data_IF_043086190149
#
_entry.id   IF_043086190149
#
_cell.length_a   1.000
_cell.length_b   1.000
_cell.length_c   1.000
_cell.angle_alpha   90.00
_cell.angle_beta   90.00
_cell.angle_gamma   90.00
#
_symmetry.space_group_name_H-M   'P 1'
#
loop_
_entity.id
_entity.type
_entity.pdbx_description
1 polymer ?
#
# COMPACT_ATOMS: atom_id res chain seq x y z
N UNK A 1 -41.55 -17.14 -7.45
CA UNK A 1 -40.63 -17.48 -9.09
C UNK A 1 -39.87 -16.32 -8.78
N UNK A 2 -38.49 -16.47 -8.54
CA UNK A 2 -37.29 -15.13 -9.20
C UNK A 2 -37.38 -15.49 -10.61
N UNK A 3 -37.15 -14.93 -11.20
CA UNK A 3 -36.66 -14.62 -12.76
C UNK A 3 -35.18 -15.02 -12.74
N UNK A 4 -34.82 -16.23 -13.33
CA UNK A 4 -34.03 -16.62 -13.48
C UNK A 4 -32.91 -15.76 -14.70
N UNK A 5 -32.36 -14.97 -14.72
CA UNK A 5 -32.12 -14.28 -15.53
C UNK A 5 -31.51 -14.95 -16.52
N UNK A 6 -31.42 -15.08 -17.82
CA UNK A 6 -30.98 -16.01 -18.84
C UNK A 6 -29.33 -15.82 -18.72
N UNK A 7 -28.40 -17.09 -19.06
CA UNK A 7 -27.56 -16.41 -19.03
C UNK A 7 -26.83 -17.03 -20.57
N UNK A 8 -27.17 -15.15 -20.99
CA UNK A 8 -27.16 -14.79 -22.46
C UNK A 8 -26.30 -13.91 -22.72
N UNK A 9 -25.34 -13.50 -23.62
CA UNK A 9 -25.06 -12.83 -24.08
C UNK A 9 -25.60 -11.43 -24.04
N UNK A 10 -27.22 -11.84 -24.61
CA UNK A 10 -27.76 -10.21 -24.07
C UNK A 10 -28.28 -10.40 -22.72
N UNK A 11 -28.82 -11.12 -21.65
CA UNK A 11 -29.09 -11.13 -20.73
C UNK A 11 -27.91 -10.63 -19.87
N UNK A 12 -27.03 -10.84 -20.40
CA UNK A 12 -25.75 -10.48 -19.47
C UNK A 12 -25.34 -8.65 -19.80
N UNK A 13 -25.59 -8.46 -21.00
CA UNK A 13 -25.31 -6.85 -21.15
C UNK A 13 -26.22 -5.95 -20.78
N UNK A 14 -27.89 -6.75 -20.69
CA UNK A 14 -29.05 -6.34 -19.96
C UNK A 14 -28.79 -5.58 -18.96
N UNK A 15 -27.80 -6.91 -17.81
CA UNK A 15 -27.51 -7.33 -16.29
C UNK A 15 -26.87 -5.78 -16.10
N UNK A 16 -25.51 -6.09 -16.90
CA UNK A 16 -24.88 -5.11 -16.91
C UNK A 16 -24.83 -3.40 -16.61
N UNK A 17 -26.00 -3.27 -18.07
CA UNK A 17 -26.64 -2.13 -17.97
C UNK A 17 -27.79 -1.95 -16.86
N UNK A 18 -28.26 -2.38 -16.15
CA UNK A 18 -29.43 -2.58 -15.20
C UNK A 18 -28.73 -2.24 -13.98
N UNK A 19 -27.39 -2.39 -13.77
CA UNK A 19 -26.46 -2.16 -12.60
C UNK A 19 -25.34 -1.25 -12.74
N UNK A 20 -25.51 -0.55 -13.69
CA UNK A 20 -25.08 1.06 -14.31
C UNK A 20 -23.05 0.66 -14.17
N UNK A 21 -22.91 -0.95 -14.55
CA UNK A 21 -21.77 -1.00 -14.92
C UNK A 21 -20.99 -0.79 -16.75
N UNK A 22 -22.09 -0.64 -17.74
CA UNK A 22 -22.19 -0.09 -18.75
C UNK A 22 -23.02 0.63 -18.90
N UNK A 23 -23.24 1.96 -20.19
CA UNK A 23 -24.27 2.36 -21.02
C UNK A 23 -25.19 1.36 -21.69
N UNK A 24 -26.02 2.14 -22.09
CA UNK A 24 -26.95 1.67 -22.95
C UNK A 24 -26.72 1.80 -24.67
N UNK A 25 -25.55 2.98 -24.79
CA UNK A 25 -24.87 2.61 -25.92
C UNK A 25 -23.75 1.84 -25.81
N UNK A 26 -22.93 1.69 -25.25
CA UNK A 26 -21.85 0.74 -25.26
C UNK A 26 -22.39 -0.85 -24.91
N UNK A 27 -23.34 -1.24 -24.30
CA UNK A 27 -23.87 -2.85 -24.60
C UNK A 27 -24.37 -2.73 -26.03
N UNK A 28 -24.95 -1.52 -26.51
CA UNK A 28 -25.41 -1.55 -27.78
C UNK A 28 -24.19 -1.71 -28.90
N UNK A 29 -23.18 -0.98 -28.95
CA UNK A 29 -21.83 -1.04 -29.40
C UNK A 29 -21.03 -2.77 -29.72
N UNK A 30 -21.42 -3.33 -28.23
CA UNK A 30 -20.72 -4.36 -27.59
C UNK A 30 -21.09 -5.64 -27.69
N UNK A 31 -22.49 -5.78 -28.11
CA UNK A 31 -23.78 -6.59 -28.77
C UNK A 31 -23.54 -6.83 -30.51
N UNK A 32 -23.29 -5.85 -31.11
CA UNK A 32 -22.90 -5.25 -32.82
C UNK A 32 -21.66 -5.91 -32.75
N UNK A 33 -20.56 -5.92 -32.27
CA UNK A 33 -19.54 -6.51 -32.17
C UNK A 33 -19.37 -8.55 -32.08
N UNK A 34 -20.20 -8.61 -30.84
CA UNK A 34 -20.56 -10.16 -31.36
C UNK A 34 -21.08 -10.37 -31.92
N UNK A 35 -22.18 -10.11 -32.57
CA UNK A 35 -23.00 -10.38 -34.05
C UNK A 35 -22.46 -10.16 -34.98
N UNK A 36 -21.10 -9.15 -35.59
CA UNK A 36 -20.43 -9.55 -36.44
C UNK A 36 -19.02 -10.90 -36.37
N UNK A 37 -19.16 -11.35 -35.46
CA UNK A 37 -18.49 -12.50 -35.32
C UNK A 37 -19.03 -13.86 -35.41
N UNK A 38 -20.31 -13.54 -35.73
CA UNK A 38 -21.34 -14.32 -35.93
C UNK A 38 -21.83 -15.47 -34.37
N UNK A 39 -22.17 -14.89 -33.71
CA UNK A 39 -22.49 -15.71 -32.21
C UNK A 39 -23.58 -15.31 -32.23
N UNK A 40 -24.71 -16.23 -31.68
CA UNK A 40 -25.61 -16.31 -31.49
C UNK A 40 -25.93 -15.47 -30.13
N UNK A 41 -26.30 -14.41 -29.84
CA UNK A 41 -26.81 -13.66 -28.34
C UNK A 41 -27.60 -14.07 -27.66
N UNK A 42 -28.54 -15.20 -28.01
CA UNK A 42 -29.76 -15.63 -27.07
C UNK A 42 -29.69 -17.49 -26.79
N UNK A 43 -27.84 -17.50 -27.54
CA UNK A 43 -27.55 -18.92 -26.76
C UNK A 43 -27.64 -19.17 -25.58
N UNK A 44 -27.91 -20.24 -24.78
CA UNK A 44 -27.80 -20.45 -23.14
C UNK A 44 -26.84 -21.16 -23.02
N UNK A 45 -25.98 -19.94 -22.00
CA UNK A 45 -24.67 -20.49 -21.32
C UNK A 45 -24.34 -21.44 -20.46
N UNK A 46 -24.04 -22.61 -20.14
CA UNK A 46 -23.63 -23.51 -19.23
C UNK A 46 -22.83 -22.89 -17.78
N UNK A 47 -22.37 -22.15 -18.32
CA UNK A 47 -21.17 -21.16 -17.40
C UNK A 47 -21.31 -19.80 -17.12
N UNK A 48 -20.87 -19.18 -15.88
CA UNK A 48 -20.86 -17.21 -16.69
C UNK A 48 -20.16 -17.06 -17.16
N UNK A 49 -18.92 -17.93 -16.80
CA UNK A 49 -17.51 -17.18 -16.87
C UNK A 49 -17.59 -16.95 -18.17
N UNK A 50 -17.86 -18.26 -19.30
CA UNK A 50 -18.64 -18.06 -20.93
C UNK A 50 -18.69 -16.09 -21.07
N UNK A 51 -19.34 -15.94 -20.52
CA UNK A 51 -20.22 -14.51 -20.69
C UNK A 51 -19.09 -13.65 -20.48
N UNK A 52 -17.61 -13.26 -20.04
CA UNK A 52 -17.18 -12.73 -20.12
C UNK A 52 -16.23 -11.94 -20.51
N UNK A 53 -16.50 -12.14 -21.94
CA UNK A 53 -15.67 -11.64 -23.18
C UNK A 53 -16.56 -10.39 -23.48
N UNK A 54 -17.96 -10.57 -23.14
CA UNK A 54 -18.18 -9.23 -23.31
C UNK A 54 -17.68 -7.58 -22.59
N UNK A 55 -17.00 -7.81 -21.35
CA UNK A 55 -16.47 -7.06 -21.00
C UNK A 55 -15.52 -6.18 -21.55
N UNK A 56 -14.69 -7.16 -22.21
CA UNK A 56 -13.53 -6.31 -23.27
C UNK A 56 -13.95 -5.67 -24.30
N UNK A 57 -15.29 -5.81 -24.75
CA UNK A 57 -15.80 -5.38 -25.63
C UNK A 57 -16.42 -3.36 -24.99
N UNK A 58 -16.62 -3.61 -23.62
CA UNK A 58 -16.92 -2.68 -22.88
C UNK A 58 -16.14 -1.92 -22.48
N UNK A 59 -14.59 -2.04 -22.11
CA UNK A 59 -13.98 -1.21 -21.86
C UNK A 59 -14.04 -0.99 -20.01
N UNK A 60 -14.44 -1.87 -19.78
CA UNK A 60 -14.72 -2.29 -18.39
C UNK A 60 -13.97 -2.41 -17.32
N UNK A 61 -12.80 -3.26 -17.82
CA UNK A 61 -11.63 -3.82 -17.08
C UNK A 61 -10.68 -4.01 -18.01
N UNK A 62 -9.44 -4.78 -17.43
CA UNK A 62 -8.62 -4.79 -18.64
C UNK A 62 -7.85 -6.22 -17.81
N UNK A 63 -7.23 -6.74 -18.72
CA UNK A 63 -6.35 -8.53 -18.24
C UNK A 63 -4.52 -7.90 -17.75
N UNK A 64 -4.27 -8.59 -17.05
CA UNK A 64 -3.33 -8.76 -16.54
C UNK A 64 -2.51 -9.95 -17.18
N UNK A 65 -1.35 -9.58 -18.52
CA UNK A 65 -0.68 -10.60 -18.68
C UNK A 65 0.06 -11.44 -17.91
N UNK A 66 0.32 -12.66 -18.07
CA UNK A 66 1.31 -13.23 -17.61
C UNK A 66 2.75 -12.63 -18.01
N UNK A 67 2.74 -12.80 -19.28
CA UNK A 67 4.15 -12.00 -19.78
C UNK A 67 3.91 -11.40 -20.74
N UNK A 68 4.92 -10.37 -20.58
CA UNK A 68 4.71 -9.10 -21.22
C UNK A 68 5.47 -9.29 -22.84
N UNK A 69 4.56 -8.56 -23.69
CA UNK A 69 4.71 -8.57 -24.79
C UNK A 69 5.95 -6.77 -25.32
N UNK A 70 6.70 -7.75 -25.46
CA UNK A 70 8.02 -6.58 -25.61
C UNK A 70 8.67 -6.09 -24.85
N UNK A 71 9.08 -5.11 -24.49
CA UNK A 71 9.44 -4.43 -23.40
C UNK A 71 8.93 -4.72 -22.03
N UNK A 72 9.57 -4.64 -20.62
CA UNK A 72 8.87 -4.75 -19.50
C UNK A 72 8.40 -3.77 -19.35
N UNK A 73 8.94 -2.23 -19.24
CA UNK A 73 8.59 -1.30 -19.08
C UNK A 73 7.14 -0.73 -20.01
N UNK A 74 7.23 -1.07 -20.96
CA UNK A 74 5.99 -1.11 -22.36
C UNK A 74 4.81 -1.63 -21.69
N UNK A 75 5.00 -2.66 -21.21
CA UNK A 75 4.18 -3.94 -20.98
C UNK A 75 3.24 -2.92 -19.47
N UNK A 76 3.96 -3.09 -18.56
CA UNK A 76 3.57 -1.88 -17.06
C UNK A 76 3.07 -0.76 -17.07
N UNK A 77 3.62 -0.16 -18.21
CA UNK A 77 2.65 1.17 -18.64
C UNK A 77 1.29 1.21 -19.47
N UNK A 78 1.31 0.02 -20.53
CA UNK A 78 0.40 -0.39 -21.24
C UNK A 78 -0.82 -1.05 -20.11
N UNK A 79 -0.51 -1.77 -18.64
CA UNK A 79 -1.27 -2.06 -17.94
C UNK A 79 -1.87 -0.89 -17.22
N UNK A 80 -0.90 0.06 -16.50
CA UNK A 80 -1.41 1.04 -15.89
C UNK A 80 -2.65 2.05 -16.19
N UNK A 81 -2.45 2.61 -17.61
CA UNK A 81 -2.77 2.97 -18.53
C UNK A 81 -4.09 2.32 -19.14
N UNK A 82 -4.42 1.09 -18.99
CA UNK A 82 -5.88 0.63 -19.39
C UNK A 82 -6.52 0.37 -17.79
N UNK A 83 -5.81 0.56 -16.59
CA UNK A 83 -6.18 0.16 -15.29
C UNK A 83 -7.13 1.74 -15.04
N UNK A 84 -6.24 2.68 -15.29
CA UNK A 84 -6.67 4.21 -15.08
C UNK A 84 -7.86 4.55 -16.46
N UNK A 85 -8.08 4.26 -17.44
CA UNK A 85 -9.01 4.63 -18.26
C UNK A 85 -10.16 3.64 -17.72
N UNK A 86 -10.17 2.58 -16.95
CA UNK A 86 -11.79 2.46 -16.73
C UNK A 86 -11.84 3.37 -15.11
N UNK A 87 -11.39 4.62 -14.83
CA UNK A 87 -11.81 5.58 -14.37
C UNK A 87 -12.45 6.57 -14.44
N UNK A 88 -12.74 6.32 -16.12
CA UNK A 88 -13.71 7.02 -16.97
C UNK A 88 -12.91 8.51 -17.12
N UNK A 89 -11.54 8.94 -16.42
CA UNK A 89 -10.46 10.05 -16.87
C UNK A 89 -10.62 10.55 -15.55
N UNK A 90 -10.92 10.10 -14.44
CA UNK A 90 -10.42 10.54 -13.03
C UNK A 90 -9.23 10.22 -12.69
N UNK A 91 -8.58 9.26 -12.96
CA UNK A 91 -7.10 8.91 -13.00
C UNK A 91 -6.19 8.85 -14.12
N UNK A 92 -5.13 9.57 -14.05
CA UNK A 92 -4.15 10.05 -15.29
C UNK A 92 -3.47 9.05 -14.80
N UNK A 93 -2.73 8.19 -15.20
CA UNK A 93 -1.24 7.66 -14.93
C UNK A 93 -0.26 8.50 -16.30
N UNK A 94 1.34 9.27 -16.13
CA UNK A 94 2.17 9.11 -16.73
C UNK A 94 3.48 9.51 -16.41
N UNK A 95 4.72 9.12 -16.61
CA UNK A 95 5.73 8.92 -16.59
C UNK A 95 6.45 7.86 -16.02
N UNK A 96 5.74 6.93 -16.31
CA UNK A 96 6.12 5.50 -15.99
C UNK A 96 7.71 5.33 -16.65
N UNK A 97 8.21 4.40 -15.52
CA UNK A 97 9.61 4.08 -15.51
C UNK A 97 9.98 2.52 -14.92
N UNK A 98 10.46 1.73 -15.17
CA UNK A 98 10.98 0.32 -14.66
C UNK A 98 12.29 0.78 -14.79
N UNK A 99 12.78 0.60 -13.22
CA UNK A 99 14.40 0.55 -12.82
C UNK A 99 14.90 -0.40 -12.31
N UNK A 100 15.43 -1.50 -13.08
CA UNK A 100 16.51 -2.11 -12.95
C UNK A 100 17.18 -2.42 -11.95
N UNK A 101 16.98 -3.17 -10.65
CA UNK A 101 18.28 -3.37 -9.52
C UNK A 101 18.75 -4.70 -9.73
N UNK A 102 20.31 -4.62 -10.23
CA UNK A 102 20.83 -5.97 -10.39
C UNK A 102 21.40 -6.63 -9.43
N UNK A 103 20.88 -6.33 -8.02
CA UNK A 103 21.01 -7.44 -6.87
C UNK A 103 19.93 -7.29 -5.94
N UNK A 104 18.35 -6.56 -6.62
CA UNK A 104 17.17 -6.52 -5.79
C UNK A 104 16.29 -6.60 -6.50
N UNK A 105 15.38 -6.05 -5.50
CA UNK A 105 13.89 -6.04 -6.81
C UNK A 105 13.56 -4.37 -7.61
N UNK A 106 13.19 -4.86 -8.88
CA UNK A 106 12.97 -4.19 -9.68
C UNK A 106 12.10 -2.87 -9.13
N UNK A 107 12.06 -1.44 -9.48
CA UNK A 107 11.52 -0.74 -8.85
C UNK A 107 10.49 0.07 -10.20
N UNK A 108 9.04 -0.44 -10.00
CA UNK A 108 8.27 0.46 -10.68
C UNK A 108 7.80 1.86 -10.50
N UNK A 109 8.12 3.38 -10.98
CA UNK A 109 7.98 4.39 -11.08
C UNK A 109 6.79 4.58 -11.80
N UNK A 110 5.83 5.49 -11.15
CA UNK A 110 4.81 6.20 -11.99
C UNK A 110 4.09 7.51 -11.23
N UNK A 111 3.72 8.39 -11.82
CA UNK A 111 3.31 9.47 -11.30
C UNK A 111 1.16 9.24 -11.70
N UNK A 112 0.59 9.35 -11.04
CA UNK A 112 -0.78 9.04 -10.58
C UNK A 112 -1.24 11.04 -10.53
N UNK A 113 -2.21 11.24 -11.18
CA UNK A 113 -2.72 12.17 -11.07
C UNK A 113 -1.91 13.61 -10.49
N UNK A 114 -0.35 13.21 -11.19
CA UNK A 114 0.48 14.11 -10.60
C UNK A 114 1.30 13.81 -9.06
N UNK A 115 1.00 12.79 -8.62
CA UNK A 115 1.42 11.91 -6.96
C UNK A 115 2.47 11.10 -7.81
N UNK A 116 3.91 10.72 -7.06
CA UNK A 116 4.66 9.73 -7.58
C UNK A 116 4.09 8.86 -7.05
N UNK A 117 4.27 7.65 -7.70
CA UNK A 117 4.11 6.06 -6.66
C UNK A 117 4.97 5.17 -7.53
N UNK A 118 5.33 4.52 -6.50
CA UNK A 118 6.51 3.22 -6.27
C UNK A 118 6.32 2.27 -6.15
N UNK A 119 5.89 1.06 -6.95
CA UNK A 119 6.27 -0.07 -6.85
C UNK A 119 7.18 -1.09 -6.70
N UNK A 120 7.30 -2.28 -5.62
CA UNK A 120 8.57 -3.03 -5.74
C UNK A 120 8.23 -3.94 -6.72
N UNK A 121 8.77 -4.70 -7.76
CA UNK A 121 8.42 -5.98 -8.50
C UNK A 121 9.48 -6.56 -8.28
N UNK A 122 8.92 -7.96 -8.44
CA UNK A 122 9.84 -9.22 -8.60
C UNK A 122 10.18 -9.81 -9.90
N UNK A 123 11.26 -9.09 -10.51
CA UNK A 123 11.27 -9.97 -11.57
C UNK A 123 12.32 -11.43 -11.63
N UNK A 124 12.04 -12.45 -11.62
CA UNK A 124 13.05 -13.80 -11.20
C UNK A 124 14.00 -13.63 -13.19
N UNK A 125 14.68 -13.69 -12.58
CA UNK A 125 16.29 -14.16 -13.67
C UNK A 125 16.03 -14.86 -14.42
N UNK A 126 14.93 -16.34 -14.25
CA UNK A 126 14.30 -16.90 -15.41
C UNK A 126 13.66 -16.59 -16.17
N UNK A 127 12.90 -15.92 -16.78
CA UNK A 127 12.59 -15.13 -17.77
C UNK A 127 12.20 -13.49 -17.72
N UNK A 128 12.74 -12.70 -18.28
CA UNK A 128 12.93 -11.52 -18.51
C UNK A 128 11.25 -10.84 -19.25
N UNK A 129 10.54 -11.93 -18.99
CA UNK A 129 9.36 -11.74 -19.40
C UNK A 129 7.95 -11.60 -18.89
N UNK A 130 8.33 -12.17 -17.62
CA UNK A 130 7.15 -12.57 -17.03
C UNK A 130 6.89 -11.11 -16.12
N UNK A 131 5.82 -10.85 -16.33
CA UNK A 131 5.13 -10.06 -14.92
C UNK A 131 5.43 -10.51 -13.97
N UNK A 132 5.37 -9.16 -12.90
CA UNK A 132 5.04 -9.83 -11.55
C UNK A 132 3.12 -9.20 -10.72
N UNK A 133 2.81 -10.27 -11.00
CA UNK A 133 1.45 -10.75 -10.40
C UNK A 133 0.94 -10.39 -9.41
N UNK A 134 1.76 -10.49 -8.28
CA UNK A 134 1.54 -10.15 -6.83
C UNK A 134 1.90 -8.67 -6.64
N UNK A 135 3.22 -7.93 -7.28
CA UNK A 135 3.28 -6.38 -7.14
C UNK A 135 1.87 -6.04 -8.11
N UNK A 136 1.68 -6.37 -8.75
CA UNK A 136 0.42 -6.37 -9.47
C UNK A 136 -1.32 -5.83 -8.60
N UNK A 137 -1.10 -7.29 -8.21
CA UNK A 137 -2.55 -7.78 -7.12
C UNK A 137 -2.74 -6.31 -5.99
N UNK A 138 -1.63 -6.29 -5.07
CA UNK A 138 -1.37 -5.23 -4.27
C UNK A 138 -0.96 -4.24 -4.57
N UNK A 139 -0.51 -3.40 -5.42
CA UNK A 139 -0.45 -2.43 -6.31
C UNK A 139 -1.68 -1.97 -6.83
N UNK A 140 -2.44 -2.66 -8.01
CA UNK A 140 -3.40 -1.87 -8.37
C UNK A 140 -4.43 -1.22 -7.50
N UNK A 141 -4.84 -1.33 -6.16
CA UNK A 141 -5.66 -0.35 -5.60
C UNK A 141 -5.14 1.26 -5.35
N UNK A 142 -4.00 1.48 -6.15
CA UNK A 142 -3.50 2.73 -6.15
C UNK A 142 -4.29 3.28 -7.52
N UNK A 143 -4.76 2.67 -8.44
CA UNK A 143 -5.50 3.33 -9.33
C UNK A 143 -6.52 4.00 -9.31
N UNK A 144 -7.55 3.05 -8.23
CA UNK A 144 -8.75 3.59 -8.34
C UNK A 144 -9.04 5.14 -7.87
N UNK A 145 -10.35 5.70 -8.40
CA UNK A 145 -10.45 6.94 -8.32
C UNK A 145 -10.27 7.57 -7.16
N UNK A 146 -10.57 7.02 -5.88
CA UNK A 146 -10.39 7.46 -4.77
C UNK A 146 -11.49 8.28 -4.06
N UNK A 147 -11.10 8.62 -2.50
CA UNK A 147 -12.13 9.78 -2.03
C UNK A 147 -13.38 9.65 -2.33
N UNK A 148 -14.43 10.04 -2.14
CA UNK A 148 -15.86 9.77 -2.10
C UNK A 148 -16.42 8.85 -3.37
N UNK A 149 -15.35 8.18 -4.36
CA UNK A 149 -15.73 7.59 -5.09
C UNK A 149 -15.64 5.72 -4.63
N UNK A 150 -16.75 5.18 -4.12
CA UNK A 150 -16.61 3.67 -4.00
C UNK A 150 -16.48 2.55 -4.73
N UNK A 151 -15.65 3.03 -6.13
CA UNK A 151 -15.24 2.29 -6.84
C UNK A 151 -14.00 1.45 -6.52
N UNK A 152 -14.08 -0.08 -6.40
CA UNK A 152 -12.58 -0.75 -6.24
C UNK A 152 -12.52 -1.70 -7.45
N UNK A 153 -11.03 -2.03 -8.09
CA UNK A 153 -10.45 -3.26 -8.88
C UNK A 153 -11.05 -4.29 -8.17
N UNK A 154 -11.80 -5.16 -8.64
CA UNK A 154 -12.25 -6.64 -8.50
C UNK A 154 -11.38 -7.37 -9.27
N UNK A 155 -10.65 -8.67 -8.90
CA UNK A 155 -10.39 -10.08 -9.74
C UNK A 155 -11.29 -10.66 -9.82
N UNK A 156 -12.12 -11.19 -11.06
CA UNK A 156 -12.87 -12.08 -11.86
C UNK A 156 -12.38 -13.14 -11.44
N UNK A 157 -11.23 -13.56 -11.46
CA UNK A 157 -10.87 -15.42 -12.04
C UNK A 157 -10.14 -15.19 -10.60
N UNK A 158 -10.56 -16.76 -10.07
CA UNK A 158 -9.02 -17.13 -8.82
C UNK A 158 -7.74 -17.29 -9.31
N UNK A 159 -8.02 -17.59 -10.68
CA UNK A 159 -6.78 -17.86 -11.46
C UNK A 159 -5.69 -16.57 -11.41
N UNK A 160 -4.28 -16.01 -11.04
CA UNK A 160 -3.86 -15.03 -11.03
C UNK A 160 -3.34 -14.60 -12.20
N UNK A 161 -3.07 -16.28 -13.34
CA UNK A 161 -2.73 -15.96 -14.56
C UNK A 161 -3.76 -15.25 -15.53
N UNK A 162 -3.68 -14.26 -16.35
CA UNK A 162 -4.58 -13.62 -16.84
C UNK A 162 -5.33 -13.14 -16.36
N UNK A 163 -5.22 -13.00 -15.09
CA UNK A 163 -6.98 -12.50 -13.93
C UNK A 163 -7.16 -10.99 -14.70
N UNK A 164 -8.59 -11.06 -14.94
CA UNK A 164 -9.55 -10.00 -15.77
C UNK A 164 -9.95 -9.02 -14.08
N UNK A 165 -9.78 -7.96 -14.27
CA UNK A 165 -9.93 -6.60 -13.00
C UNK A 165 -11.08 -5.86 -13.73
N UNK A 166 -11.81 -5.40 -12.97
CA UNK A 166 -13.11 -4.83 -13.09
C UNK A 166 -13.05 -3.74 -11.76
N UNK A 167 -12.90 -2.29 -12.51
CA UNK A 167 -13.48 -1.65 -11.41
C UNK A 167 -15.52 -1.03 -11.00
N UNK A 168 -15.38 -1.61 -10.05
CA UNK A 168 -16.73 -1.72 -10.45
C UNK A 168 -17.17 -1.36 -8.31
N UNK A 169 -18.39 -0.29 -8.04
CA UNK A 169 -18.86 -0.45 -6.51
C UNK A 169 -19.37 -1.65 -6.13
N UNK A 170 -18.97 -1.71 -4.86
CA UNK A 170 -19.19 -2.82 -3.77
C UNK A 170 -20.79 -3.05 -4.34
N UNK A 171 -22.10 -2.44 -4.74
CA UNK A 171 -23.05 -2.77 -5.22
C UNK A 171 -23.25 -3.30 -6.60
N UNK A 172 -22.35 -3.30 -7.27
CA UNK A 172 -22.06 -3.30 -8.85
C UNK A 172 -21.39 -5.12 -8.54
N UNK A 173 -20.60 -5.21 -7.49
CA UNK A 173 -19.55 -6.44 -7.48
C UNK A 173 -20.92 -7.62 -7.37
N UNK A 174 -21.64 -7.17 -5.89
CA UNK A 174 -22.18 -8.07 -5.06
C UNK A 174 -23.75 -8.56 -6.32
N UNK A 175 -23.96 -7.88 -7.00
CA UNK A 175 -25.18 -8.03 -8.15
C UNK A 175 -24.64 -9.14 -9.44
N UNK A 176 -23.21 -8.99 -9.54
CA UNK A 176 -22.07 -9.82 -10.56
C UNK A 176 -21.74 -11.09 -9.85
N UNK A 177 -21.70 -10.91 -8.41
CA UNK A 177 -21.53 -11.94 -7.70
C UNK A 177 -23.03 -12.58 -7.44
N UNK A 178 -23.77 -12.11 -7.65
CA UNK A 178 -25.52 -12.78 -7.48
C UNK A 178 -25.76 -13.33 -8.90
N UNK A 179 -25.09 -12.92 -9.95
CA UNK A 179 -25.32 -13.30 -11.37
C UNK A 179 -24.47 -14.60 -11.63
N UNK A 180 -23.86 -14.70 -10.75
CA UNK A 180 -22.69 -15.97 -10.66
C UNK A 180 -21.25 -16.12 -11.19
N UNK A 181 -20.71 -14.55 -11.25
CA UNK A 181 -19.37 -14.28 -11.22
C UNK A 181 -18.68 -14.64 -9.95
N UNK A 182 -17.10 -14.88 -9.85
CA UNK A 182 -16.65 -14.98 -8.50
C UNK A 182 -16.30 -14.24 -7.76
N UNK A 183 -15.96 -12.92 -8.42
CA UNK A 183 -15.21 -11.88 -7.53
C UNK A 183 -14.32 -11.81 -6.82
N UNK A 184 -13.02 -13.14 -6.84
CA UNK A 184 -12.26 -13.89 -5.69
C UNK A 184 -11.54 -12.87 -5.13
N UNK A 185 -11.37 -11.71 -5.72
CA UNK A 185 -10.73 -10.41 -4.56
C UNK A 185 -10.80 -9.04 -5.02
N UNK A 186 -11.01 -8.37 -4.14
CA UNK A 186 -11.03 -6.77 -3.80
C UNK A 186 -9.72 -6.09 -3.99
N UNK A 187 -8.94 -5.18 -5.07
CA UNK A 187 -7.97 -4.34 -4.30
C UNK A 187 -8.51 -3.48 -3.06
N UNK A 188 -7.39 -3.32 -2.65
CA UNK A 188 -7.43 -2.78 -0.95
C UNK A 188 -7.40 -1.16 -1.76
N UNK A 189 -8.29 0.06 -1.26
CA UNK A 189 -8.19 1.33 -1.81
C UNK A 189 -7.03 1.82 -0.72
N UNK A 190 -6.36 2.35 -1.26
CA UNK A 190 -5.02 2.87 -0.39
C UNK A 190 -4.67 4.36 -1.10
N UNK A 191 -5.37 4.64 -1.48
CA UNK A 191 -5.24 6.27 -2.70
C UNK A 191 -5.46 7.19 -1.85
N UNK A 192 -4.09 7.99 -1.69
CA UNK A 192 -4.18 9.21 -1.18
C UNK A 192 -4.47 10.88 -2.54
N UNK A 193 -5.58 10.54 -2.64
CA UNK A 193 -5.58 11.77 -3.47
C UNK A 193 -5.45 13.31 -2.81
N UNK A 194 -5.56 13.77 -1.70
CA UNK A 194 -5.26 14.56 -1.19
C UNK A 194 -3.35 15.37 -0.85
N UNK A 195 -3.04 16.23 -1.28
CA UNK A 195 -1.73 16.12 -1.24
C UNK A 195 -1.74 17.13 -0.19
N UNK A 196 -0.10 16.96 0.41
CA UNK A 196 0.25 18.15 1.34
C UNK A 196 0.51 19.12 0.44
N UNK A 197 0.60 20.85 0.90
CA UNK A 197 1.10 21.96 1.05
C UNK A 197 2.44 22.32 0.57
N UNK A 198 3.10 21.50 1.70
CA UNK A 198 4.36 21.40 1.89
C UNK A 198 5.14 21.22 0.59
N UNK A 199 6.75 21.49 0.76
CA UNK A 199 6.96 21.29 -0.61
C UNK A 199 7.55 19.43 -0.63
N UNK A 200 7.49 18.80 -1.98
CA UNK A 200 7.62 17.68 -2.20
C UNK A 200 8.80 16.98 -1.51
N UNK A 201 8.49 15.74 -0.71
CA UNK A 201 9.67 15.37 0.07
C UNK A 201 10.71 15.55 1.04
N UNK A 202 9.76 17.13 1.46
CA UNK A 202 10.70 17.35 2.58
C UNK A 202 10.18 16.29 3.88
N UNK A 203 10.76 16.90 4.97
CA UNK A 203 9.94 16.12 6.22
C UNK A 203 8.59 16.81 7.01
N UNK A 204 8.73 18.43 6.72
CA UNK A 204 6.58 18.59 6.58
C UNK A 204 6.04 18.52 5.84
N UNK A 205 6.20 17.95 4.00
CA UNK A 205 5.79 17.12 3.61
C UNK A 205 5.21 15.59 4.04
N UNK A 206 6.22 15.14 4.30
CA UNK A 206 5.59 13.68 4.86
C UNK A 206 4.94 13.74 6.05
N UNK A 207 4.86 14.62 7.61
CA UNK A 207 4.03 15.12 8.34
C UNK A 207 3.01 15.10 7.85
N UNK A 208 2.67 16.28 7.04
CA UNK A 208 1.46 16.81 6.72
C UNK A 208 0.65 15.72 5.89
N UNK A 209 1.60 14.48 5.17
CA UNK A 209 0.94 13.56 4.49
C UNK A 209 -0.01 12.49 5.14
N UNK A 210 0.69 12.14 5.80
CA UNK A 210 0.38 11.39 7.26
C UNK A 210 -0.94 12.02 8.38
N UNK A 211 -0.67 13.18 8.51
CA UNK A 211 -1.99 13.77 9.38
C UNK A 211 -2.95 14.10 7.98
N UNK A 212 -2.91 14.36 6.61
CA UNK A 212 -3.90 14.22 5.99
C UNK A 212 -5.03 13.01 5.83
N UNK A 213 -4.21 11.72 6.07
CA UNK A 213 -4.46 10.50 5.58
C UNK A 213 -4.99 9.50 7.72
N UNK A 214 -4.50 10.22 8.26
CA UNK A 214 -4.70 9.56 9.72
C UNK A 214 -6.12 9.83 10.08
N UNK A 215 -6.89 8.86 10.60
CA UNK A 215 -8.02 8.85 11.51
C UNK A 215 -7.91 10.05 12.53
N UNK A 216 -9.27 10.52 12.60
CA UNK A 216 -9.13 11.95 14.18
C UNK A 216 -8.44 11.47 15.15
N UNK A 217 -8.53 10.05 15.89
CA UNK A 217 -8.25 9.25 16.95
C UNK A 217 -6.64 9.00 16.24
N UNK A 218 -6.14 8.66 15.62
CA UNK A 218 -5.20 9.02 15.12
C UNK A 218 -4.42 9.88 15.42
N UNK A 219 -4.56 10.92 14.58
CA UNK A 219 -4.11 12.53 14.80
C UNK A 219 -4.01 12.77 16.41
N UNK A 220 -4.83 12.18 16.89
CA UNK A 220 -5.29 12.85 18.60
C UNK A 220 -4.32 12.33 19.65
N UNK A 221 -4.33 11.08 19.27
CA UNK A 221 -2.98 10.23 19.99
C UNK A 221 -1.81 10.31 19.97
N UNK A 222 -1.41 10.74 18.37
CA UNK A 222 0.14 11.20 18.02
C UNK A 222 -0.19 12.45 18.90
N UNK A 223 -0.70 13.70 18.97
CA UNK A 223 -0.85 14.97 19.39
C UNK A 223 -0.36 14.38 20.92
N UNK A 224 -1.59 13.67 21.69
CA UNK A 224 -1.08 13.80 23.14
C UNK A 224 0.31 13.27 23.74
N UNK A 225 0.78 12.39 22.21
CA UNK A 225 1.91 11.09 22.98
C UNK A 225 3.30 12.66 22.89
N UNK A 226 3.49 13.69 21.46
CA UNK A 226 4.40 14.77 21.10
C UNK A 226 4.23 15.83 22.29
N UNK A 227 2.86 16.07 22.75
CA UNK A 227 3.00 17.21 23.44
C UNK A 227 3.72 17.34 24.57
N UNK A 228 3.68 16.57 24.87
CA UNK A 228 5.07 16.31 26.43
C UNK A 228 6.44 16.12 26.71
N UNK A 229 6.55 15.96 25.33
CA UNK A 229 8.14 15.27 25.00
C UNK A 229 9.09 15.23 25.41
N UNK A 230 9.49 16.87 25.12
CA UNK A 230 10.84 17.58 25.80
C UNK A 230 11.00 17.41 27.16
N UNK A 231 9.62 17.82 28.37
CA UNK A 231 9.77 17.65 29.54
C UNK A 231 9.35 16.15 30.03
N UNK A 232 8.87 15.32 29.24
CA UNK A 232 9.18 14.12 29.68
C UNK A 232 10.07 13.21 29.52
N UNK A 233 10.90 13.81 28.64
CA UNK A 233 12.26 12.99 28.67
C UNK A 233 13.46 14.05 29.45
N UNK A 234 13.12 15.08 29.70
CA UNK A 234 13.93 15.81 31.26
C UNK A 234 14.02 15.20 32.14
N UNK A 235 12.60 14.62 32.36
CA UNK A 235 12.15 14.36 33.22
C UNK A 235 12.52 13.02 34.11
N UNK A 236 12.98 12.08 32.70
CA UNK A 236 13.33 11.01 32.79
C UNK A 236 14.48 10.56 33.12
N UNK A 237 15.27 11.39 32.38
CA UNK A 237 16.77 12.04 32.55
C UNK A 237 17.39 11.98 34.05
N UNK A 238 16.44 12.82 34.43
CA UNK A 238 16.43 13.22 35.88
C UNK A 238 16.25 11.74 36.76
N UNK A 239 15.26 11.28 36.68
CA UNK A 239 14.73 10.26 37.44
C UNK A 239 15.21 9.11 37.22
N UNK A 240 15.74 8.33 36.39
CA UNK A 240 16.03 6.85 36.02
C UNK A 240 17.10 6.73 35.22
N UNK A 241 18.00 7.65 34.66
CA UNK A 241 19.24 7.79 34.33
C UNK A 241 20.48 7.80 35.48
N UNK A 242 21.66 7.04 34.83
CA UNK A 242 23.04 7.03 35.72
C UNK A 242 23.36 8.00 35.71
N UNK A 243 24.12 8.62 36.57
CA UNK A 243 25.15 9.70 36.75
C UNK A 243 26.69 9.09 35.48
N UNK A 244 26.74 10.20 34.75
CA UNK A 244 27.33 9.62 33.26
C UNK A 244 26.87 8.98 32.36
N UNK A 245 26.08 8.59 32.23
CA UNK A 245 24.77 8.24 30.84
C UNK A 245 24.85 9.26 29.80
N UNK A 246 25.69 8.66 28.35
CA UNK A 246 25.55 9.79 27.48
C UNK A 246 24.32 10.22 26.87
N UNK A 247 24.06 10.98 27.61
CA UNK A 247 22.39 11.23 27.02
C UNK A 247 22.35 12.83 25.63
N UNK A 248 22.95 12.06 25.06
CA UNK A 248 23.63 12.79 23.18
C UNK A 248 22.31 12.31 21.94
N UNK A 249 21.81 11.36 22.28
CA UNK A 249 21.36 11.05 21.17
C UNK A 249 22.35 10.12 20.14
N UNK A 250 23.21 9.77 20.37
CA UNK A 250 24.01 9.37 19.49
C UNK A 250 23.77 7.56 19.58
N UNK A 251 24.10 7.06 18.56
CA UNK A 251 24.00 5.45 18.14
C UNK A 251 24.93 4.76 19.96
N UNK A 252 25.97 5.40 19.94
CA UNK A 252 26.49 5.02 21.76
C UNK A 252 25.69 4.91 22.70
N UNK A 253 24.94 5.98 22.63
CA UNK A 253 23.58 6.06 23.59
C UNK A 253 22.70 5.07 23.89
N UNK A 254 22.29 4.72 22.71
CA UNK A 254 21.50 3.63 22.36
C UNK A 254 21.60 2.84 22.70
N UNK A 255 23.18 2.15 22.28
CA UNK A 255 23.88 0.87 23.20
C UNK A 255 23.99 0.93 24.59
N UNK A 256 24.30 2.05 24.85
CA UNK A 256 24.38 2.14 26.50
C UNK A 256 23.16 2.14 27.31
N UNK A 257 21.47 2.63 26.59
CA UNK A 257 20.35 2.48 26.95
C UNK A 257 19.84 0.77 26.96
N UNK A 258 20.19 0.05 25.54
CA UNK A 258 19.98 -1.21 25.99
C UNK A 258 20.44 -2.24 27.27
N UNK A 259 21.99 -1.63 27.17
CA UNK A 259 22.94 -2.48 28.44
C UNK A 259 21.97 -1.94 29.42
N UNK A 260 20.66 -0.92 29.75
CA UNK A 260 20.33 -0.25 31.11
C UNK A 260 19.34 -1.02 31.37
N UNK A 261 18.12 -1.05 29.54
CA UNK A 261 17.25 -1.87 29.40
C UNK A 261 17.26 -3.33 30.15
N UNK A 262 17.99 -4.28 29.76
CA UNK A 262 18.76 -5.71 29.92
C UNK A 262 19.22 -5.78 31.59
N UNK A 263 19.38 -4.97 32.11
CA UNK A 263 20.04 -4.95 33.32
C UNK A 263 18.82 -4.25 34.44
N UNK A 264 18.02 -3.83 33.63
CA UNK A 264 16.44 -3.43 34.69
C UNK A 264 15.57 -4.56 34.89
N UNK A 265 15.74 -5.49 33.33
CA UNK A 265 14.19 -5.94 33.07
C UNK A 265 15.25 -7.57 32.98
N UNK A 266 14.87 -8.25 34.16
CA UNK A 266 15.66 -9.54 34.18
C UNK A 266 14.38 -10.62 34.03
N UNK A 267 13.13 -10.08 33.82
CA UNK A 267 12.15 -11.39 33.12
C UNK A 267 12.11 -10.96 31.56
N UNK A 268 11.09 -12.24 30.96
CA UNK A 268 10.79 -12.57 29.54
C UNK A 268 9.98 -11.02 29.37
N UNK A 269 9.49 -10.08 30.16
CA UNK A 269 8.73 -9.17 29.74
C UNK A 269 9.02 -7.66 30.53
N UNK A 270 8.83 -6.87 29.67
CA UNK A 270 9.28 -5.49 30.49
C UNK A 270 7.42 -4.71 30.68
N UNK A 271 7.67 -4.56 32.21
CA UNK A 271 6.52 -3.51 32.59
C UNK A 271 6.20 -2.35 31.50
N UNK A 272 5.12 -2.34 30.92
CA UNK A 272 4.86 -0.30 30.92
C UNK A 272 5.08 0.59 32.05
N UNK A 273 6.10 1.17 32.33
CA UNK A 273 6.13 2.12 33.76
C UNK A 273 6.75 3.05 32.78
N UNK A 274 6.71 4.33 33.71
CA UNK A 274 7.63 5.26 33.55
C UNK A 274 9.15 5.22 32.88
N UNK A 275 10.24 4.70 33.75
CA UNK A 275 10.87 4.33 32.79
C UNK A 275 11.17 3.70 31.21
N UNK A 276 10.05 2.45 31.05
CA UNK A 276 9.99 1.91 29.84
C UNK A 276 9.38 3.03 28.88
N UNK A 277 8.72 4.11 29.53
CA UNK A 277 7.86 5.02 28.18
C UNK A 277 8.98 6.26 27.87
N UNK A 278 9.60 6.67 28.94
CA UNK A 278 11.00 7.52 28.75
C UNK A 278 11.85 6.64 27.98
N UNK A 279 12.03 5.17 27.94
CA UNK A 279 12.98 4.70 26.71
C UNK A 279 12.10 4.62 25.32
N UNK A 280 10.99 4.28 25.30
CA UNK A 280 10.69 4.49 23.96
C UNK A 280 10.65 5.64 23.26
N UNK A 281 10.29 7.16 24.26
CA UNK A 281 10.90 8.03 24.02
C UNK A 281 11.91 8.94 23.20
N UNK A 282 13.44 8.25 23.88
CA UNK A 282 14.41 8.64 23.48
C UNK A 282 15.24 7.35 22.97
N UNK A 283 14.51 6.14 22.37
CA UNK A 283 15.16 5.84 21.31
C UNK A 283 14.14 6.44 19.73
N UNK A 284 12.87 6.48 20.01
CA UNK A 284 12.32 7.46 18.54
C UNK A 284 12.80 8.82 18.68
N UNK A 285 13.07 9.54 19.28
CA UNK A 285 14.00 11.00 19.43
C UNK A 285 14.96 10.77 18.88
N UNK A 286 16.05 10.00 19.41
CA UNK A 286 17.47 9.36 19.08
C UNK A 286 17.35 9.17 17.21
N UNK A 287 16.25 8.40 16.74
CA UNK A 287 15.74 8.06 15.60
C UNK A 287 15.66 9.24 14.59
N UNK A 288 15.10 10.02 15.17
CA UNK A 288 14.85 11.76 14.38
C UNK A 288 15.87 12.17 13.96
N UNK A 289 17.00 11.92 15.14
CA UNK A 289 17.85 12.76 14.97
C UNK A 289 19.19 12.55 14.21
N UNK A 290 19.20 11.18 14.14
CA UNK A 290 20.29 10.23 12.99
C UNK A 290 19.40 10.04 11.68
N UNK A 291 18.11 10.20 11.46
CA UNK A 291 17.98 9.84 10.42
C UNK A 291 16.29 10.51 9.84
N UNK A 292 16.25 10.66 8.26
CA UNK A 292 15.29 11.19 7.76
C UNK A 292 13.73 10.64 8.22
N UNK A 293 13.26 10.60 9.45
CA UNK A 293 12.37 10.06 10.04
C UNK A 293 11.57 10.87 10.75
N UNK A 294 9.89 9.97 11.04
CA UNK A 294 9.27 10.90 12.06
C UNK A 294 8.20 9.78 12.72
N UNK A 295 7.98 10.78 13.69
CA UNK A 295 6.50 9.91 14.46
C UNK A 295 5.07 9.71 13.38
N UNK A 296 4.49 8.34 13.78
CA UNK A 296 3.58 8.01 13.28
C UNK A 296 2.56 7.69 14.46
N UNK A 297 1.35 7.45 13.97
CA UNK A 297 0.68 6.59 14.71
C UNK A 297 -0.75 6.07 14.14
N UNK A 298 -0.84 5.24 14.46
CA UNK A 298 -2.39 4.19 13.83
C UNK A 298 -3.20 3.79 14.73
N UNK A 299 -4.49 4.14 15.14
CA UNK A 299 -5.38 3.67 15.94
C UNK A 299 -6.24 2.86 14.88
N UNK A 300 -6.43 1.53 15.74
CA UNK A 300 -7.32 0.64 15.25
C UNK A 300 -8.45 0.04 16.74
N UNK A 301 -9.47 -0.27 16.51
CA UNK A 301 -10.20 -1.20 17.44
C UNK A 301 -9.86 -2.31 17.55
N UNK A 302 -9.14 -3.29 16.31
CA UNK A 302 -8.85 -4.30 16.16
C UNK A 302 -7.26 -4.32 16.49
N UNK A 303 -6.90 -5.38 17.45
CA UNK A 303 -5.51 -5.62 18.07
C UNK A 303 -5.02 -6.25 17.27
N UNK A 304 -4.95 -6.75 16.11
CA UNK A 304 -4.39 -8.00 15.01
C UNK A 304 -3.02 -7.33 14.67
N UNK A 305 -3.38 -6.07 13.85
CA UNK A 305 -2.02 -5.68 13.54
C UNK A 305 -0.80 -5.29 14.18
N UNK A 306 0.55 -5.72 13.85
CA UNK A 306 1.69 -5.60 14.84
C UNK A 306 2.17 -4.15 15.29
N UNK A 307 1.59 -3.18 15.07
CA UNK A 307 1.90 -1.87 16.18
C UNK A 307 1.40 -1.27 15.97
N UNK A 308 -0.14 -1.14 15.41
CA UNK A 308 -1.57 -0.59 16.07
C UNK A 308 -1.55 -0.18 17.55
N UNK A 309 -2.01 1.03 17.94
CA UNK A 309 -2.11 1.78 18.91
C UNK A 309 -0.93 2.13 19.99
N UNK A 310 0.56 2.20 19.08
CA UNK A 310 1.58 2.87 19.22
C UNK A 310 1.86 3.50 18.76
N UNK A 311 3.26 4.42 19.15
CA UNK A 311 3.81 4.98 18.94
C UNK A 311 4.88 4.93 18.00
N UNK A 312 4.87 5.23 16.38
CA UNK A 312 5.85 4.44 15.37
C UNK A 312 6.81 5.61 14.93
N UNK A 313 8.01 4.83 14.77
CA UNK A 313 8.96 5.83 13.83
C UNK A 313 8.61 5.36 11.94
N UNK A 314 8.32 6.38 11.52
CA UNK A 314 8.09 5.88 9.83
C UNK A 314 9.48 6.79 9.14
N UNK A 315 9.95 6.21 7.97
CA UNK A 315 10.77 7.06 7.22
C UNK A 315 10.44 7.83 6.34
N UNK A 316 10.90 9.12 5.78
CA UNK A 316 10.99 9.90 4.98
C UNK A 316 11.02 9.40 3.43
N UNK A 317 10.09 8.43 3.28
CA UNK A 317 10.01 7.73 1.79
C UNK A 317 9.18 7.10 1.77
N UNK A 318 8.68 7.23 0.34
CA UNK A 318 7.43 6.36 -0.19
C UNK A 318 7.38 5.29 0.52
N UNK A 319 5.59 4.77 0.42
CA UNK A 319 5.26 3.45 0.97
C UNK A 319 6.25 2.16 0.50
N UNK A 320 6.48 2.43 -0.90
CA UNK A 320 7.11 0.54 -1.16
C UNK A 320 9.07 1.06 -0.88
N UNK A 321 9.42 2.00 0.05
CA UNK A 321 10.57 1.82 0.31
C UNK A 321 10.04 1.85 2.43
N UNK A 322 9.32 2.61 2.80
CA UNK A 322 8.92 3.06 3.98
C UNK A 322 9.46 1.90 4.89
N UNK A 323 10.61 2.09 5.74
CA UNK A 323 10.77 1.49 6.76
C UNK A 323 9.63 2.00 8.01
N UNK A 324 9.26 0.74 9.03
CA UNK A 324 8.48 1.08 9.93
C UNK A 324 9.07 0.61 11.76
N UNK A 325 9.31 1.24 12.37
CA UNK A 325 9.81 0.62 13.83
C UNK A 325 8.84 1.02 14.97
N UNK A 326 8.51 0.02 15.65
CA UNK A 326 7.89 0.84 16.76
C UNK A 326 9.27 0.69 18.04
N UNK A 327 9.62 1.52 18.72
CA UNK A 327 10.85 1.52 19.84
C UNK A 327 9.76 1.11 20.77
N UNK A 328 8.31 0.78 21.17
CA UNK A 328 8.03 0.13 22.75
C UNK A 328 8.16 -1.57 22.37
N UNK A 329 8.05 -2.03 20.77
CA UNK A 329 8.25 -3.06 19.90
C UNK A 329 9.31 -3.59 20.08
N UNK A 330 10.45 -2.63 20.04
CA UNK A 330 12.31 -3.03 19.57
C UNK A 330 12.27 -3.45 20.93
N UNK A 331 11.89 -2.40 22.29
CA UNK A 331 12.56 -2.92 23.76
C UNK A 331 11.87 -4.04 23.88
N UNK A 332 11.17 -4.52 23.76
CA UNK A 332 10.23 -5.52 23.92
C UNK A 332 10.75 -7.01 23.19
N UNK A 333 11.05 -6.76 22.63
CA UNK A 333 12.05 -7.65 21.54
C UNK A 333 13.16 -7.67 22.03
N UNK A 334 13.94 -6.70 22.68
CA UNK A 334 15.43 -6.80 23.46
C UNK A 334 15.23 -7.57 24.42
N UNK A 335 14.44 -6.92 25.55
CA UNK A 335 14.39 -7.74 27.26
C UNK A 335 13.78 -9.17 26.31
N UNK A 336 13.10 -9.84 25.61
CA UNK A 336 12.52 -10.89 25.72
C UNK A 336 13.54 -11.61 24.99
N UNK A 337 14.65 -11.42 23.95
CA UNK A 337 15.91 -12.17 23.25
C UNK A 337 16.89 -11.72 23.91
N UNK A 338 17.27 -11.43 24.51
CA UNK A 338 18.21 -10.33 25.24
C UNK A 338 19.60 -10.46 24.39
N UNK A 339 19.07 -10.13 23.01
CA UNK A 339 20.05 -9.71 22.21
C UNK A 339 20.66 -8.58 21.74
N UNK A 340 21.82 -8.22 22.33
CA UNK A 340 22.73 -7.03 22.29
C UNK A 340 22.37 -6.54 20.44
N UNK A 341 22.51 -5.09 20.29
CA UNK A 341 22.98 -4.59 19.41
C UNK A 341 21.33 -4.42 18.57
N UNK A 342 20.22 -5.23 18.60
CA UNK A 342 19.22 -5.25 17.86
C UNK A 342 18.38 -3.87 17.49
N UNK A 343 18.67 -3.09 18.67
CA UNK A 343 17.72 -1.50 18.70
C UNK A 343 18.34 -0.40 17.62
N UNK A 344 19.78 -0.43 17.71
CA UNK A 344 20.47 0.35 16.70
C UNK A 344 20.23 -0.25 15.22
N UNK A 345 20.40 -1.28 14.94
CA UNK A 345 20.15 -2.39 13.58
C UNK A 345 18.85 -2.27 13.26
N UNK A 346 17.48 -1.92 13.80
CA UNK A 346 16.48 -1.88 13.87
C UNK A 346 15.96 -0.62 13.28
N UNK A 347 16.44 0.12 13.84
CA UNK A 347 16.61 2.09 13.75
C UNK A 347 16.99 1.87 12.22
N UNK A 348 18.48 1.39 12.11
CA UNK A 348 19.14 1.66 11.01
C UNK A 348 18.10 1.44 9.61
N UNK A 349 17.42 0.31 9.81
CA UNK A 349 16.83 -0.05 8.68
C UNK A 349 15.37 0.85 8.12
N UNK A 350 15.63 1.91 9.20
CA UNK A 350 14.52 2.93 8.95
C UNK A 350 15.23 4.05 7.82
N UNK A 351 16.59 4.32 8.06
CA UNK A 351 17.76 5.40 7.31
C UNK A 351 17.97 4.10 6.20
N UNK A 352 17.96 3.12 6.28
CA UNK A 352 18.57 2.61 4.90
C UNK A 352 16.74 2.58 3.45
N UNK A 353 15.75 2.63 4.32
CA UNK A 353 14.84 2.93 3.47
C UNK A 353 14.90 3.84 2.76
N UNK A 354 15.45 5.51 3.41
CA UNK A 354 15.48 6.65 2.55
C UNK A 354 16.70 6.43 1.70
N UNK A 355 17.71 5.69 2.11
CA UNK A 355 18.98 6.11 1.29
C UNK A 355 18.88 4.77 0.25
N UNK A 356 17.71 3.60 0.09
CA UNK A 356 16.90 2.98 -1.12
C UNK A 356 16.57 4.03 -2.31
N UNK A 357 15.30 5.01 -1.31
CA UNK A 357 14.96 5.98 -1.94
C UNK A 357 15.45 6.77 -2.98
N UNK A 358 16.45 7.48 -2.29
CA UNK A 358 17.36 8.38 -2.97
C UNK A 358 18.45 7.67 -3.96
N UNK A 359 18.41 6.47 -3.62
CA UNK A 359 19.18 5.38 -5.03
C UNK A 359 18.40 5.43 -6.24
N UNK A 360 17.76 5.16 -5.72
CA UNK A 360 16.63 4.98 -6.87
C UNK A 360 15.80 6.68 -7.70
N UNK A 361 16.05 7.46 -6.98
CA UNK A 361 15.59 9.01 -7.49
C UNK A 361 17.32 9.37 -8.23
N UNK A 362 18.64 9.03 -7.66
CA UNK A 362 19.41 9.27 -8.49
C UNK A 362 19.68 8.43 -9.91
N UNK A 363 19.00 7.00 -9.79
CA UNK A 363 18.95 5.99 -11.08
C UNK A 363 17.74 7.05 -12.44
N UNK A 364 17.24 7.34 -11.88
CA UNK A 364 15.90 7.85 -12.71
C UNK A 364 16.11 9.31 -12.93
N UNK A 365 17.53 9.79 -12.45
CA UNK A 365 18.55 11.26 -13.15
C UNK A 365 19.06 11.03 -14.27
N UNK A 366 19.80 10.04 -14.69
CA UNK A 366 20.65 9.43 -15.43
C UNK A 366 19.95 9.50 -16.87
#
# INVERSE_FOLDING_TARGET
MGNEIPRTVRGFAETLVRIGVVTQEEATAALAEVTRLGMDLDEEYDDTDELTFLLDYCDTGFVVPEKSVGDREDAYAGLLHRAAACSGGSVVVDDVELLEDGDGDDILHFRRNGRSMWWRVEHTTVSARYMDLGAIAEGIGDLVPGDDDPRCFYQLDEDPCDAQWLLLTPGQAAALEEYGLPMADAAANRVRNRLPTAEPETSDWYREDDRLHASEESRRRLDEWLAPMDTALERWRTAHLPDGFPFDHSRDSLSALERLVLERFDGPAAPRDEFFEGAVRYVGETALRLWPCRWTYRHSDDGSPVFTNEPVIRSNAPDAFAGECSPAYELRTLVRHRKPGGLVSSLEGVGEAVDDYRQALRARAR
#
